data_IF_405061151394
#
_entry.id   IF_405061151394
#
_cell.length_a   1.000
_cell.length_b   1.000
_cell.length_c   1.000
_cell.angle_alpha   90.00
_cell.angle_beta   90.00
_cell.angle_gamma   90.00
#
_symmetry.space_group_name_H-M   'P 1'
#
loop_
_entity.id
_entity.type
_entity.pdbx_description
1 polymer ?
#
# COMPACT_ATOMS: atom_id res chain seq x y z
N UNK A 1 23.44 -4.91 23.69
CA UNK A 1 23.00 -3.76 22.61
C UNK A 1 21.98 -3.37 23.72
N UNK A 2 22.18 -1.60 23.35
CA UNK A 2 21.12 -1.16 23.90
C UNK A 2 19.69 -0.96 23.60
N UNK A 3 18.71 -1.04 24.22
CA UNK A 3 16.97 -1.47 23.96
C UNK A 3 16.80 -0.29 22.63
N UNK A 4 16.04 -0.48 21.14
CA UNK A 4 15.99 0.41 20.45
C UNK A 4 15.03 1.75 21.73
N UNK A 5 15.20 2.89 21.46
CA UNK A 5 14.44 4.39 21.94
C UNK A 5 12.79 3.57 21.87
N UNK A 6 12.12 2.97 20.88
CA UNK A 6 10.68 2.54 20.88
C UNK A 6 10.23 1.67 21.77
N UNK A 7 10.81 0.77 22.39
CA UNK A 7 10.74 0.17 23.45
C UNK A 7 10.17 1.05 24.71
N UNK A 8 10.10 2.32 24.93
CA UNK A 8 9.94 3.13 25.86
C UNK A 8 8.40 3.80 26.04
N UNK A 9 8.46 3.77 24.25
CA UNK A 9 7.07 4.37 24.10
C UNK A 9 5.73 4.22 24.65
N UNK A 10 4.90 4.20 25.64
CA UNK A 10 3.23 3.86 25.82
C UNK A 10 2.76 4.28 25.07
N UNK A 11 1.83 3.25 24.43
CA UNK A 11 0.66 3.83 23.55
C UNK A 11 -0.84 4.14 24.42
N UNK A 12 -1.36 5.35 24.55
CA UNK A 12 -2.26 5.61 25.32
C UNK A 12 -3.22 6.93 24.38
N UNK A 13 -4.13 6.49 24.95
CA UNK A 13 -5.24 7.95 24.06
C UNK A 13 -4.77 9.23 23.78
N UNK A 14 -4.14 9.78 25.18
CA UNK A 14 -3.75 11.05 25.16
C UNK A 14 -2.08 11.13 24.02
N UNK A 15 -1.52 10.11 24.40
CA UNK A 15 -0.33 9.79 23.27
C UNK A 15 -0.68 10.20 21.98
N UNK A 16 -2.12 9.58 21.60
CA UNK A 16 -2.54 10.26 19.75
C UNK A 16 -3.22 10.67 20.14
N UNK A 17 -4.05 12.15 21.23
CA UNK A 17 -4.44 13.19 21.23
C UNK A 17 -3.38 14.41 20.71
N UNK A 18 -2.25 13.92 21.31
CA UNK A 18 -1.34 14.89 20.71
C UNK A 18 -0.39 14.67 19.41
N UNK A 19 -1.14 13.80 18.72
CA UNK A 19 -0.57 13.96 16.87
C UNK A 19 -1.75 14.13 16.51
N UNK A 20 -3.11 14.45 17.09
CA UNK A 20 -4.51 15.04 16.01
C UNK A 20 -4.22 16.18 15.43
N UNK A 21 -2.79 17.15 15.66
CA UNK A 21 -2.61 18.68 15.09
C UNK A 21 -1.48 17.89 13.56
N UNK A 22 -0.67 17.04 14.00
CA UNK A 22 -0.41 16.49 12.80
C UNK A 22 -0.94 15.66 11.64
N UNK A 23 -1.96 14.62 12.35
CA UNK A 23 -3.00 14.24 11.35
C UNK A 23 -3.75 15.41 10.65
N UNK A 24 -4.15 16.65 10.94
CA UNK A 24 -4.73 17.37 10.47
C UNK A 24 -4.11 17.80 9.32
N UNK A 25 -2.77 18.17 9.86
CA UNK A 25 -1.53 19.24 8.79
C UNK A 25 -1.23 18.31 7.51
N UNK A 26 -0.93 17.02 7.88
CA UNK A 26 -0.54 15.81 6.96
C UNK A 26 -2.31 15.29 6.49
N UNK A 27 -3.33 15.47 6.79
CA UNK A 27 -4.44 15.20 5.77
C UNK A 27 -4.65 16.45 4.55
N UNK A 28 -4.63 17.62 5.12
CA UNK A 28 -4.61 18.71 4.54
C UNK A 28 -3.64 18.93 3.57
N UNK A 29 -1.87 18.47 3.87
CA UNK A 29 -1.11 18.39 2.88
C UNK A 29 -1.83 16.84 1.51
N UNK A 30 -2.19 16.22 2.09
CA UNK A 30 -2.83 15.35 1.13
C UNK A 30 -3.60 16.01 0.01
N UNK A 31 -4.87 16.03 0.27
CA UNK A 31 -5.95 17.08 -0.45
C UNK A 31 -5.37 18.58 -0.92
N UNK A 32 -4.74 18.88 -0.51
CA UNK A 32 -4.42 20.19 -1.21
C UNK A 32 -3.00 20.05 -2.04
N UNK A 33 -2.18 19.04 -2.15
CA UNK A 33 -1.05 18.83 -2.85
C UNK A 33 -0.65 17.57 -3.95
N UNK A 34 -1.20 16.27 -3.13
CA UNK A 34 -0.78 15.19 -3.46
C UNK A 34 -2.45 14.46 -4.67
N UNK A 35 -3.45 14.58 -4.09
CA UNK A 35 -4.22 14.41 -5.08
C UNK A 35 -4.84 15.21 -6.40
N UNK A 36 -4.82 14.68 -7.24
CA UNK A 36 -5.35 14.76 -8.55
C UNK A 36 -6.66 15.10 -8.69
N UNK A 37 -6.76 16.20 -10.23
CA UNK A 37 -8.08 15.99 -10.43
C UNK A 37 -9.17 14.84 -10.41
N UNK A 38 -8.58 13.93 -10.67
CA UNK A 38 -9.43 12.59 -10.51
C UNK A 38 -9.51 11.51 -9.27
N UNK A 39 -8.85 12.32 -8.62
CA UNK A 39 -8.95 11.60 -7.21
C UNK A 39 -7.45 10.68 -7.38
N UNK A 40 -6.80 10.51 -7.72
CA UNK A 40 -5.23 9.95 -7.85
C UNK A 40 -4.17 10.89 -6.59
N UNK A 41 -3.88 9.89 -6.13
CA UNK A 41 -2.41 10.41 -5.18
C UNK A 41 -1.04 10.23 -6.07
N UNK A 42 -0.56 11.44 -6.34
CA UNK A 42 0.41 11.50 -6.93
C UNK A 42 1.60 10.53 -6.49
N UNK A 43 2.98 10.13 -7.24
CA UNK A 43 3.90 9.45 -6.69
C UNK A 43 5.25 10.42 -6.84
N UNK A 44 6.32 10.63 -6.34
CA UNK A 44 7.19 11.29 -6.29
C UNK A 44 7.55 12.52 -6.45
N UNK A 45 6.69 13.28 -5.62
CA UNK A 45 6.48 14.61 -5.98
C UNK A 45 7.79 15.02 -5.39
N UNK A 46 8.31 16.30 -5.53
CA UNK A 46 9.50 17.13 -5.77
C UNK A 46 8.92 18.19 -4.05
N UNK A 47 9.57 17.56 -3.19
CA UNK A 47 9.97 18.54 -1.92
C UNK A 47 10.01 19.50 -1.46
N UNK A 48 10.82 20.25 -2.58
CA UNK A 48 11.02 21.40 -2.55
C UNK A 48 9.82 22.11 -3.83
N UNK A 49 9.19 22.07 -4.36
CA UNK A 49 7.99 22.88 -5.32
C UNK A 49 7.02 22.39 -4.61
N UNK A 50 6.59 21.31 -3.79
CA UNK A 50 5.24 20.29 -3.39
C UNK A 50 4.57 20.32 -4.68
N UNK A 51 5.11 19.63 -5.43
CA UNK A 51 4.20 19.75 -6.87
C UNK A 51 4.80 18.56 -7.80
N UNK A 52 4.32 17.95 -8.84
CA UNK A 52 4.74 16.92 -9.26
C UNK A 52 6.36 17.06 -10.44
N UNK A 53 7.11 16.62 -10.41
CA UNK A 53 8.51 16.62 -10.86
C UNK A 53 8.21 17.08 -12.95
N UNK A 54 8.36 18.28 -13.00
CA UNK A 54 8.43 19.15 -14.68
C UNK A 54 9.85 17.78 -15.43
N UNK A 55 9.83 17.94 -16.47
CA UNK A 55 10.97 17.42 -17.80
C UNK A 55 12.21 17.86 -17.80
N UNK A 56 11.82 19.48 -17.25
CA UNK A 56 13.10 20.17 -17.26
C UNK A 56 13.78 20.38 -15.97
N UNK A 57 13.19 19.91 -14.81
CA UNK A 57 14.15 18.94 -13.42
C UNK A 57 14.60 17.82 -13.62
N UNK A 58 13.40 17.21 -14.25
CA UNK A 58 13.80 15.78 -14.53
C UNK A 58 15.24 15.19 -15.47
N UNK A 59 15.63 16.10 -16.65
CA UNK A 59 16.59 16.22 -17.49
C UNK A 59 18.20 16.54 -16.68
N UNK A 60 18.07 16.82 -15.60
CA UNK A 60 19.19 16.65 -15.13
C UNK A 60 19.80 15.21 -14.15
N UNK A 61 19.00 14.71 -14.42
CA UNK A 61 18.78 13.17 -13.60
C UNK A 61 19.39 12.17 -14.71
N UNK A 62 19.26 12.69 -15.95
CA UNK A 62 19.86 12.05 -17.23
C UNK A 62 18.91 10.25 -16.79
N UNK A 63 17.47 10.53 -16.70
CA UNK A 63 16.39 9.57 -16.86
C UNK A 63 16.41 9.40 -18.72
N UNK A 64 16.56 7.97 -19.04
CA UNK A 64 16.65 7.80 -20.35
C UNK A 64 15.45 7.47 -20.57
N UNK A 65 14.68 8.05 -21.81
CA UNK A 65 13.26 7.58 -22.17
C UNK A 65 13.46 5.73 -22.20
N UNK A 66 13.36 5.18 -21.05
CA UNK A 66 12.56 4.12 -20.74
C UNK A 66 11.32 3.94 -20.48
N UNK A 67 10.76 4.91 -20.28
CA UNK A 67 9.13 5.09 -20.25
C UNK A 67 8.88 4.18 -21.22
N UNK A 68 7.71 3.15 -21.12
CA UNK A 68 7.13 2.47 -21.73
C UNK A 68 7.49 2.73 -23.27
N UNK A 69 7.39 2.02 -24.48
CA UNK A 69 7.07 2.96 -25.62
C UNK A 69 5.52 3.78 -26.00
N UNK A 70 5.21 3.72 -25.07
CA UNK A 70 3.66 4.37 -25.01
C UNK A 70 3.47 5.53 -24.29
N UNK A 71 4.35 5.59 -23.10
CA UNK A 71 4.64 6.45 -21.90
C UNK A 71 6.08 7.45 -22.69
N UNK A 72 5.83 8.76 -23.28
CA UNK A 72 6.65 9.79 -24.05
C UNK A 72 7.05 10.51 -23.05
N UNK A 73 7.00 10.94 -21.82
CA UNK A 73 6.74 11.91 -21.30
C UNK A 73 7.23 11.60 -19.41
N UNK A 74 8.57 11.75 -19.53
CA UNK A 74 9.09 11.16 -18.25
C UNK A 74 8.85 11.63 -16.52
N UNK A 75 7.66 12.73 -16.75
CA UNK A 75 7.16 13.73 -15.60
C UNK A 75 5.51 13.01 -15.34
N UNK A 76 5.00 12.72 -16.16
CA UNK A 76 3.80 11.40 -16.18
C UNK A 76 4.29 10.54 -15.64
N UNK A 77 5.21 9.45 -16.03
CA UNK A 77 5.56 8.40 -15.32
C UNK A 77 5.94 8.30 -14.23
N UNK A 78 6.54 9.47 -13.49
CA UNK A 78 6.78 9.82 -12.33
C UNK A 78 6.03 10.25 -11.25
N UNK A 79 5.03 10.91 -11.74
CA UNK A 79 4.10 11.67 -10.57
C UNK A 79 2.96 10.43 -10.77
N UNK A 80 2.91 9.30 -11.56
CA UNK A 80 1.65 8.01 -11.09
C UNK A 80 2.37 6.81 -10.79
N UNK A 81 3.44 7.05 -10.47
CA UNK A 81 4.69 5.55 -11.23
C UNK A 81 3.87 4.40 -10.04
N UNK A 82 3.89 4.69 -8.58
CA UNK A 82 3.06 4.40 -7.42
C UNK A 82 1.63 4.93 -7.03
N UNK A 83 1.23 5.67 -7.82
CA UNK A 83 -0.17 5.91 -7.69
C UNK A 83 -1.07 5.33 -6.76
N UNK A 84 -1.66 4.19 -7.47
CA UNK A 84 -2.54 3.86 -6.72
C UNK A 84 -2.09 2.99 -5.65
N UNK A 85 -0.96 2.74 -5.23
CA UNK A 85 -0.63 2.47 -3.93
C UNK A 85 -1.01 3.64 -2.89
N UNK A 86 -0.49 4.80 -3.10
CA UNK A 86 -1.25 6.07 -2.51
C UNK A 86 -1.99 6.47 -2.24
N UNK A 87 -2.89 6.29 -3.11
CA UNK A 87 -4.53 6.23 -3.14
C UNK A 87 -4.90 5.10 -2.51
N UNK A 88 -4.58 3.77 -2.43
CA UNK A 88 -5.54 2.94 -1.51
C UNK A 88 -5.39 3.06 -0.62
N UNK A 89 -3.91 3.30 -0.36
CA UNK A 89 -3.48 3.47 1.81
C UNK A 89 -3.88 4.80 1.81
N UNK A 90 -4.51 5.97 1.21
CA UNK A 90 -5.27 6.97 1.86
C UNK A 90 -6.74 6.72 1.57
N UNK A 91 -7.31 6.23 1.00
CA UNK A 91 -8.47 5.67 0.83
C UNK A 91 -8.79 4.32 2.22
N UNK A 92 -7.92 3.81 2.59
CA UNK A 92 -7.80 2.99 3.24
C UNK A 92 -8.28 3.79 4.56
N UNK A 93 -6.86 4.77 5.09
CA UNK A 93 -6.59 5.48 5.68
C UNK A 93 -8.33 6.82 6.28
N UNK A 94 -9.00 6.46 5.26
CA UNK A 94 -10.16 7.34 5.68
C UNK A 94 -11.41 6.83 5.88
N UNK A 95 -11.42 5.89 5.36
CA UNK A 95 -12.51 4.50 5.56
C UNK A 95 -12.37 3.95 7.49
N UNK A 96 -10.83 4.01 7.90
CA UNK A 96 -10.47 3.74 9.55
C UNK A 96 -10.64 4.92 10.12
N UNK A 97 -10.33 6.05 9.95
CA UNK A 97 -11.16 7.40 10.13
C UNK A 97 -12.82 7.52 10.40
N UNK A 98 -13.21 7.50 9.37
CA UNK A 98 -14.95 6.92 9.39
C UNK A 98 -15.55 5.95 10.51
N UNK A 99 -14.94 4.92 10.33
CA UNK A 99 -14.85 3.49 11.71
C UNK A 99 -14.60 4.24 12.66
N UNK A 100 -13.83 4.91 13.07
CA UNK A 100 -13.66 5.84 14.31
C UNK A 100 -14.15 6.68 14.80
N UNK A 101 -14.28 7.43 13.97
CA UNK A 101 -15.31 8.89 14.20
C UNK A 101 -16.85 9.12 13.96
N UNK A 102 -17.15 8.29 13.00
CA UNK A 102 -18.49 8.53 12.41
C UNK A 102 -18.27 9.57 11.33
N UNK A 103 -16.89 10.19 11.17
CA UNK A 103 -17.80 11.25 10.37
C UNK A 103 -17.77 11.19 8.72
N UNK A 104 -18.64 11.35 8.13
CA UNK A 104 -19.15 11.21 6.86
C UNK A 104 -18.29 11.97 5.56
N UNK A 105 -17.50 12.87 6.07
CA UNK A 105 -16.69 13.55 5.17
C UNK A 105 -15.37 12.17 4.67
N UNK A 106 -14.70 12.04 5.82
CA UNK A 106 -13.77 10.95 5.57
C UNK A 106 -14.17 9.59 4.44
N UNK A 107 -15.53 9.45 5.18
CA UNK A 107 -16.45 8.00 3.98
C UNK A 107 -16.24 8.80 2.55
N UNK A 108 -16.77 10.18 2.58
CA UNK A 108 -17.05 10.81 1.05
C UNK A 108 -15.38 10.90 0.28
N UNK A 109 -14.60 11.72 1.13
CA UNK A 109 -13.45 11.31 0.26
C UNK A 109 -12.74 9.63 0.01
N UNK A 110 -12.69 8.92 1.18
CA UNK A 110 -12.73 7.47 0.75
C UNK A 110 -13.36 6.91 -0.58
N UNK A 111 -14.70 7.58 -0.64
CA UNK A 111 -15.66 7.04 -1.82
C UNK A 111 -14.97 7.79 -3.63
N UNK A 112 -14.10 9.13 -2.95
CA UNK A 112 -13.67 9.79 -4.34
C UNK A 112 -12.50 9.09 -4.60
N UNK A 113 -11.55 8.75 -4.04
CA UNK A 113 -10.36 7.29 -4.35
C UNK A 113 -11.09 6.44 -4.88
N UNK A 114 -12.04 5.75 -4.06
CA UNK A 114 -12.14 4.61 -4.76
C UNK A 114 -13.35 4.14 -6.08
N UNK A 115 -13.86 5.16 -6.25
CA UNK A 115 -13.94 6.06 -7.55
C UNK A 115 -13.01 5.96 -9.04
N UNK A 116 -11.78 6.88 -8.28
CA UNK A 116 -10.48 7.09 -8.60
C UNK A 116 -10.29 5.79 -9.65
N UNK A 117 -9.85 4.62 -8.53
CA UNK A 117 -9.43 3.63 -8.96
C UNK A 117 -10.62 2.34 -9.50
N UNK A 118 -11.77 2.82 -9.19
CA UNK A 118 -12.64 1.89 -10.34
C UNK A 118 -12.22 2.41 -11.52
N UNK A 119 -12.37 3.33 -12.00
CA UNK A 119 -11.99 4.47 -13.08
C UNK A 119 -10.72 4.07 -13.49
N UNK A 120 -9.60 3.79 -13.07
CA UNK A 120 -8.56 3.16 -13.77
C UNK A 120 -8.74 1.30 -14.10
N UNK A 121 -9.57 0.52 -13.32
CA UNK A 121 -10.24 -0.81 -13.70
C UNK A 121 -10.78 -0.38 -15.00
N UNK A 122 -11.83 0.42 -15.41
CA UNK A 122 -12.56 0.76 -16.56
C UNK A 122 -11.66 0.89 -17.83
N UNK A 123 -10.53 1.90 -17.37
CA UNK A 123 -10.00 2.39 -18.56
C UNK A 123 -8.42 0.83 -18.94
N UNK A 124 -8.60 0.00 -18.16
CA UNK A 124 -7.96 -1.35 -18.47
C UNK A 124 -8.79 -2.33 -19.01
N UNK A 125 -10.25 -2.45 -18.71
CA UNK A 125 -11.24 -3.49 -19.61
C UNK A 125 -11.20 -2.77 -20.58
N UNK A 126 -10.90 -1.93 -21.91
CA UNK A 126 -10.27 -1.57 -22.66
C UNK A 126 -9.35 -2.32 -23.66
N UNK A 127 -8.97 -2.76 -22.72
CA UNK A 127 -7.84 -3.71 -23.26
C UNK A 127 -8.22 -5.48 -22.63
N UNK A 128 -8.28 -5.77 -21.59
CA UNK A 128 -9.02 -6.93 -20.94
C UNK A 128 -9.66 -6.70 -19.50
N UNK A 129 -10.88 -7.47 -19.49
CA UNK A 129 -11.68 -7.53 -18.37
C UNK A 129 -10.83 -7.88 -17.37
N UNK A 130 -10.77 -6.96 -16.06
CA UNK A 130 -9.73 -7.69 -14.71
C UNK A 130 -8.36 -6.91 -15.10
N UNK A 131 -7.94 -6.54 -15.87
CA UNK A 131 -6.44 -5.85 -15.75
C UNK A 131 -6.63 -4.59 -15.04
N UNK A 132 -5.54 -4.20 -14.31
CA UNK A 132 -5.76 -2.90 -13.40
C UNK A 132 -4.13 -2.73 -14.16
N UNK A 133 -4.33 -1.43 -15.00
CA UNK A 133 -3.03 -0.88 -15.43
C UNK A 133 -2.32 0.03 -14.74
N UNK A 134 -1.22 0.18 -14.68
CA UNK A 134 -0.37 1.84 -13.83
C UNK A 134 -0.70 3.03 -14.62
N UNK A 135 -1.31 3.60 -13.96
CA UNK A 135 -1.98 4.66 -14.11
C UNK A 135 -0.96 6.16 -15.04
N UNK A 136 0.00 5.45 -15.89
CA UNK A 136 0.67 6.47 -16.42
C UNK A 136 0.11 7.73 -16.90
N UNK A 137 -0.05 8.97 -16.54
CA UNK A 137 -0.31 10.19 -16.84
C UNK A 137 -1.89 10.73 -16.11
N UNK A 138 -2.34 9.96 -15.73
CA UNK A 138 -3.28 9.71 -14.72
C UNK A 138 -4.31 9.06 -15.47
N UNK A 139 -5.80 9.09 -14.62
CA UNK A 139 -6.64 8.32 -15.95
C UNK A 139 -7.25 7.84 -17.49
N UNK A 140 -6.60 9.55 -17.32
CA UNK A 140 -7.38 10.00 -19.02
C UNK A 140 -6.55 9.16 -19.70
N UNK A 141 -5.20 8.66 -19.94
CA UNK A 141 -3.91 7.66 -20.67
C UNK A 141 -3.56 6.67 -20.11
N UNK A 142 -4.29 6.18 -18.61
CA UNK A 142 -4.04 4.65 -18.19
C UNK A 142 -4.24 3.39 -19.36
N UNK A 143 -5.46 3.85 -20.26
CA UNK A 143 -5.69 2.65 -21.13
C UNK A 143 -4.50 2.61 -22.23
N UNK A 144 -3.59 3.40 -22.51
CA UNK A 144 -2.49 3.01 -22.92
C UNK A 144 -0.88 2.75 -22.55
N UNK A 145 -0.97 2.43 -20.91
CA UNK A 145 -0.65 1.86 -20.04
C UNK A 145 -0.81 0.61 -20.31
N UNK A 146 0.13 -0.43 -21.01
CA UNK A 146 0.38 -2.00 -20.56
C UNK A 146 1.32 -2.64 -19.67
N UNK A 147 1.70 -1.34 -18.99
CA UNK A 147 2.39 -2.00 -17.66
C UNK A 147 1.26 -2.47 -16.43
N UNK A 148 1.31 -3.36 -15.79
CA UNK A 148 1.02 -4.19 -14.64
C UNK A 148 2.15 -4.07 -13.08
N UNK A 149 1.74 -4.07 -12.05
CA UNK A 149 2.17 -3.88 -10.69
C UNK A 149 1.53 -4.61 -9.65
N UNK A 150 2.25 -5.88 -8.98
CA UNK A 150 1.08 -6.23 -8.33
C UNK A 150 1.37 -5.74 -7.22
N UNK A 151 1.88 -4.96 -6.54
CA UNK A 151 1.67 -3.94 -5.65
C UNK A 151 0.98 -2.60 -5.82
N UNK A 152 0.70 -2.40 -7.01
CA UNK A 152 -0.68 -1.46 -6.50
C UNK A 152 -1.55 -2.04 -6.71
N UNK A 153 -1.93 -3.49 -7.47
CA UNK A 153 -3.47 -4.03 -6.65
C UNK A 153 -3.58 -4.30 -5.44
N UNK A 154 -2.52 -5.12 -4.59
CA UNK A 154 -2.97 -5.05 -3.59
C UNK A 154 -3.70 -4.01 -2.36
N UNK A 155 -2.46 -3.16 -2.65
CA UNK A 155 -3.25 -1.78 -2.23
C UNK A 155 -4.96 -1.48 -2.66
N UNK A 156 -5.07 -1.10 -4.01
CA UNK A 156 -6.27 -0.88 -4.50
C UNK A 156 -7.09 -2.00 -4.11
N UNK A 157 -6.85 -3.74 -3.73
CA UNK A 157 -7.97 -4.54 -3.27
C UNK A 157 -8.16 -3.99 -1.71
N UNK A 158 -7.02 -3.48 -1.07
CA UNK A 158 -7.48 -3.69 0.60
C UNK A 158 -8.16 -2.49 0.48
N UNK A 159 -8.42 -1.43 0.16
CA UNK A 159 -9.11 -0.20 0.06
C UNK A 159 -10.29 -0.51 -0.61
N UNK A 160 -10.98 -1.39 -1.75
CA UNK A 160 -11.63 -1.59 -2.42
C UNK A 160 -12.64 -2.58 -0.96
N UNK A 161 -11.67 -3.20 -0.78
CA UNK A 161 -12.22 -4.55 0.50
C UNK A 161 -12.45 -3.69 1.21
N UNK A 162 -11.99 -2.84 2.06
CA UNK A 162 -12.72 -1.84 3.29
C UNK A 162 -13.61 -0.95 3.09
N UNK A 163 -13.26 -0.29 2.03
CA UNK A 163 -14.79 1.00 1.74
C UNK A 163 -15.88 0.11 0.98
N UNK A 164 -16.04 -1.08 0.85
CA UNK A 164 -17.38 -1.68 0.32
C UNK A 164 -18.04 -2.45 1.49
N UNK A 165 -17.90 -2.16 2.53
CA UNK A 165 -18.92 -2.29 3.68
C UNK A 165 -19.62 -1.05 3.65
N UNK A 166 -19.17 -0.15 3.13
CA UNK A 166 -20.37 1.22 3.54
C UNK A 166 -21.02 1.58 2.07
N UNK A 167 -20.23 1.09 1.11
CA UNK A 167 -20.72 1.23 -0.23
C UNK A 167 -22.24 1.78 -0.40
N UNK A 168 -22.73 2.44 -1.11
CA UNK A 168 -24.36 2.36 -1.88
C UNK A 168 -24.06 0.61 -2.53
N UNK A 169 -25.27 -0.05 -2.23
CA UNK A 169 -25.54 -1.30 -2.94
C UNK A 169 -25.18 -1.33 -4.62
N UNK A 170 -25.13 -0.03 -5.22
CA UNK A 170 -24.04 -0.06 -7.08
C UNK A 170 -23.01 -0.87 -7.07
N UNK A 171 -22.71 0.74 -6.21
CA UNK A 171 -21.06 0.50 -6.26
C UNK A 171 -20.42 -0.95 -5.04
N UNK A 172 -21.17 -1.46 -4.52
CA UNK A 172 -20.44 -2.65 -4.07
C UNK A 172 -20.45 -3.59 -4.86
N UNK A 173 -21.54 -3.91 -5.88
CA UNK A 173 -21.62 -4.87 -6.42
C UNK A 173 -20.37 -4.47 -7.75
N UNK A 174 -20.39 -3.21 -7.88
CA UNK A 174 -19.12 -2.74 -9.13
C UNK A 174 -17.87 -3.47 -8.62
N UNK A 175 -17.55 -2.97 -7.09
CA UNK A 175 -16.46 -3.56 -6.60
C UNK A 175 -16.32 -5.28 -6.66
N UNK A 176 -17.28 -5.84 -6.49
CA UNK A 176 -17.20 -7.47 -6.18
C UNK A 176 -16.90 -7.88 -7.70
N UNK A 177 -17.40 -7.24 -8.73
CA UNK A 177 -17.24 -7.24 -10.29
C UNK A 177 -15.51 -7.50 -10.51
N UNK A 178 -15.25 -5.93 -9.80
CA UNK A 178 -13.88 -5.94 -10.60
C UNK A 178 -12.84 -6.60 -10.00
N UNK A 179 -13.09 -7.32 -8.52
CA UNK A 179 -12.24 -8.33 -7.37
C UNK A 179 -12.17 -9.61 -8.05
N UNK A 180 -13.84 -9.83 -8.33
CA UNK A 180 -13.36 -11.07 -9.82
C UNK A 180 -12.72 -10.90 -10.80
N UNK A 181 -12.96 -10.17 -11.42
CA UNK A 181 -12.62 -9.98 -12.48
C UNK A 181 -11.28 -9.76 -12.49
N UNK A 182 -10.31 -9.54 -11.67
CA UNK A 182 -8.72 -9.42 -11.49
C UNK A 182 -8.53 -10.34 -10.98
N UNK A 183 -8.91 -11.47 -10.43
CA UNK A 183 -8.94 -13.06 -9.93
C UNK A 183 -8.88 -13.81 -11.18
N UNK A 184 -9.98 -13.89 -12.59
CA UNK A 184 -9.97 -14.06 -13.44
C UNK A 184 -9.32 -13.72 -14.39
N UNK A 185 -9.04 -12.56 -14.70
CA UNK A 185 -7.88 -12.34 -15.44
C UNK A 185 -6.11 -12.84 -15.42
N UNK A 186 -5.91 -13.15 -14.07
CA UNK A 186 -4.79 -13.54 -13.31
C UNK A 186 -4.84 -15.29 -13.65
N UNK A 187 -5.99 -15.77 -12.89
CA UNK A 187 -5.94 -16.92 -13.09
C UNK A 187 -6.15 -17.42 -14.89
N UNK A 188 -6.59 -16.56 -15.95
CA UNK A 188 -6.51 -16.89 -16.69
C UNK A 188 -5.18 -16.98 -18.19
N UNK A 189 -4.25 -15.90 -16.87
CA UNK A 189 -3.11 -16.59 -17.78
C UNK A 189 -2.39 -17.34 -17.07
N UNK A 190 -2.29 -18.10 -16.47
CA UNK A 190 -1.51 -19.08 -15.23
C UNK A 190 -0.97 -17.89 -14.10
N UNK A 191 -1.27 -17.07 -13.45
CA UNK A 191 -0.59 -16.48 -12.74
C UNK A 191 0.58 -15.58 -13.23
N UNK A 192 0.94 -15.52 -14.79
CA UNK A 192 1.85 -15.09 -15.08
C UNK A 192 1.21 -13.73 -16.11
N UNK A 193 2.34 -13.00 -16.03
CA UNK A 193 1.72 -11.26 -16.48
C UNK A 193 3.00 -10.91 -17.43
N UNK A 194 3.27 -10.51 -18.57
CA UNK A 194 4.62 -9.51 -19.26
C UNK A 194 4.61 -8.41 -18.31
N UNK A 195 5.89 -8.26 -17.86
CA UNK A 195 6.19 -6.59 -17.42
C UNK A 195 7.03 -6.39 -18.44
N UNK A 196 6.57 -4.56 -18.70
CA UNK A 196 7.30 -3.92 -19.72
C UNK A 196 7.81 -4.38 -21.35
N UNK A 197 6.80 -5.33 -21.58
CA UNK A 197 7.14 -5.73 -22.49
C UNK A 197 8.76 -6.98 -22.72
N UNK A 198 9.13 -6.96 -22.06
CA UNK A 198 10.76 -7.47 -21.94
C UNK A 198 10.75 -8.44 -21.07
N UNK A 199 9.82 -8.81 -19.99
CA UNK A 199 10.08 -10.01 -19.07
C UNK A 199 8.88 -10.84 -18.23
N UNK A 200 8.86 -11.98 -18.82
CA UNK A 200 7.63 -12.20 -17.80
C UNK A 200 7.46 -12.17 -16.54
N UNK A 201 6.95 -11.95 -15.68
CA UNK A 201 6.78 -12.08 -14.37
C UNK A 201 6.18 -13.20 -13.44
N UNK A 202 6.09 -14.32 -12.61
CA UNK A 202 5.59 -14.92 -12.43
C UNK A 202 6.02 -15.33 -10.76
N UNK A 203 4.64 -16.05 -10.29
CA UNK A 203 5.33 -16.57 -8.67
C UNK A 203 6.92 -16.85 -8.36
N UNK A 204 7.20 -17.57 -9.32
CA UNK A 204 8.41 -17.97 -8.40
C UNK A 204 9.59 -17.10 -8.74
N UNK A 205 9.41 -16.56 -10.03
CA UNK A 205 11.21 -15.45 -9.94
C UNK A 205 10.30 -13.69 -9.38
N UNK A 206 9.08 -14.17 -8.70
CA UNK A 206 8.72 -12.08 -8.07
C UNK A 206 7.80 -12.84 -7.13
N UNK A 207 8.25 -13.75 -6.09
CA UNK A 207 7.89 -14.44 -4.85
C UNK A 207 6.68 -13.33 -4.29
N UNK A 208 7.11 -11.82 -4.15
CA UNK A 208 6.38 -11.31 -3.31
C UNK A 208 4.77 -11.02 -4.35
N UNK A 209 4.67 -11.22 -5.61
CA UNK A 209 3.24 -10.98 -6.32
C UNK A 209 2.37 -12.22 -5.59
N UNK A 210 2.46 -13.31 -4.77
CA UNK A 210 1.43 -14.31 -3.87
C UNK A 210 0.69 -13.06 -2.90
N UNK A 211 1.04 -11.74 -2.50
CA UNK A 211 0.84 -10.80 -1.77
C UNK A 211 -0.59 -10.10 -2.28
N UNK A 212 -1.00 -10.13 -3.68
CA UNK A 212 -1.88 -9.51 -4.36
C UNK A 212 -2.86 -11.99 -4.82
N UNK A 213 -2.19 -12.15 -5.40
CA UNK A 213 -2.91 -13.25 -5.67
C UNK A 213 -3.34 -14.34 -4.42
N UNK A 214 -2.88 -14.84 -3.57
CA UNK A 214 -4.03 -15.47 -2.50
C UNK A 214 -5.11 -14.44 -2.07
N UNK A 215 -5.19 -13.14 -1.34
CA UNK A 215 -6.38 -12.49 -0.96
C UNK A 215 -7.23 -12.21 -2.24
N UNK A 216 -7.03 -12.18 -3.33
CA UNK A 216 -7.81 -11.85 -4.89
C UNK A 216 -8.02 -13.17 -5.03
N UNK A 217 -8.02 -14.32 -4.83
CA UNK A 217 -8.74 -15.56 -4.90
C UNK A 217 -9.44 -16.10 -4.14
N UNK A 218 -9.38 -15.34 -2.49
CA UNK A 218 -10.03 -15.34 -1.17
C UNK A 218 -10.61 -14.71 -1.73
N UNK A 219 -10.98 -13.42 -1.99
CA UNK A 219 -12.10 -12.45 -1.89
C UNK A 219 -13.10 -13.20 -2.95
N UNK A 220 -12.42 -13.33 -3.97
CA UNK A 220 -13.05 -13.99 -5.30
C UNK A 220 -14.22 -15.37 -5.29
N UNK A 221 -13.56 -16.09 -4.21
CA UNK A 221 -13.78 -16.81 -4.04
C UNK A 221 -14.96 -16.94 -3.13
N UNK A 222 -15.22 -15.80 -2.07
CA UNK A 222 -16.28 -15.59 -1.27
C UNK A 222 -17.36 -14.84 -1.60
N UNK A 223 -17.08 -14.04 -2.84
CA UNK A 223 -18.18 -13.04 -3.79
C UNK A 223 -18.94 -14.44 -4.19
N UNK A 224 -18.39 -15.34 -4.67
CA UNK A 224 -19.31 -16.46 -5.93
C UNK A 224 -19.06 -17.58 -5.59
N UNK A 225 -18.62 -17.96 -4.38
CA UNK A 225 -18.93 -19.58 -4.38
C UNK A 225 -18.15 -20.61 -4.95
N UNK A 226 -17.19 -19.93 -5.76
CA UNK A 226 -16.84 -20.61 -7.17
C UNK A 226 -15.75 -21.20 -6.66
N UNK A 227 -15.70 -22.53 -6.33
CA UNK A 227 -14.24 -23.18 -5.91
C UNK A 227 -12.91 -23.11 -6.61
N UNK A 228 -13.28 -23.07 -7.95
CA UNK A 228 -11.48 -23.05 -8.87
C UNK A 228 -10.70 -21.76 -8.00
N UNK A 229 -10.92 -20.60 -7.37
CA UNK A 229 -10.29 -19.76 -6.82
C UNK A 229 -9.26 -20.21 -5.65
N UNK A 230 -9.69 -21.09 -4.53
CA UNK A 230 -9.84 -21.74 -4.01
C UNK A 230 -8.57 -22.89 -4.18
N UNK A 231 -9.03 -23.49 -5.18
CA UNK A 231 -8.05 -24.66 -5.34
C UNK A 231 -6.86 -24.15 -6.17
N UNK A 232 -7.01 -22.96 -6.84
CA UNK A 232 -5.77 -22.51 -7.23
C UNK A 232 -4.55 -21.69 -6.34
N UNK A 233 -5.10 -21.97 -5.20
CA UNK A 233 -4.10 -21.24 -3.88
C UNK A 233 -3.16 -22.39 -3.43
N UNK A 234 -3.61 -23.68 -4.09
CA UNK A 234 -2.76 -25.28 -4.17
C UNK A 234 -1.26 -24.57 -4.37
N UNK A 235 -1.11 -23.61 -5.80
CA UNK A 235 0.27 -23.15 -6.75
C UNK A 235 1.24 -22.44 -5.66
N UNK A 236 0.71 -21.78 -4.82
CA UNK A 236 1.71 -20.79 -4.02
C UNK A 236 1.66 -21.84 -2.68
N UNK A 237 1.89 -22.62 -2.42
CA UNK A 237 2.03 -23.61 -1.41
C UNK A 237 3.90 -23.61 -0.97
N UNK A 238 4.60 -23.96 -2.53
CA UNK A 238 5.84 -23.31 -1.59
C UNK A 238 6.42 -22.06 -1.69
N UNK A 239 6.12 -21.29 -1.91
CA UNK A 239 6.25 -20.05 -1.90
C UNK A 239 5.53 -19.24 -0.27
N UNK A 240 4.52 -20.00 -0.03
CA UNK A 240 4.10 -19.77 1.73
C UNK A 240 4.71 -20.25 2.40
N UNK A 241 5.37 -21.44 2.23
CA UNK A 241 6.22 -22.36 3.22
C UNK A 241 7.71 -21.22 2.95
N UNK A 242 8.27 -21.03 1.61
CA UNK A 242 9.41 -19.79 2.06
C UNK A 242 8.90 -19.22 2.54
N UNK A 243 8.28 -18.31 2.59
CA UNK A 243 7.59 -16.88 3.47
C UNK A 243 7.58 -16.98 4.85
N UNK A 244 6.98 -18.25 5.27
CA UNK A 244 6.96 -18.73 5.94
C UNK A 244 8.02 -19.35 6.95
N UNK A 245 9.12 -19.97 6.31
CA UNK A 245 10.44 -19.72 6.91
C UNK A 245 11.77 -18.77 6.77
N UNK A 246 10.96 -17.24 6.26
CA UNK A 246 11.95 -16.42 6.52
C UNK A 246 12.52 -16.05 5.29
N UNK A 247 12.27 -16.73 3.67
CA UNK A 247 13.46 -16.37 2.79
C UNK A 247 12.02 -15.38 2.27
N UNK A 248 12.93 -14.02 2.34
CA UNK A 248 12.25 -13.03 1.67
C UNK A 248 13.05 -11.86 1.92
N UNK A 249 13.30 -11.22 0.95
CA UNK A 249 13.88 -10.02 0.72
C UNK A 249 13.52 -8.65 2.11
N UNK A 250 14.36 -8.16 2.40
CA UNK A 250 14.12 -6.88 3.44
C UNK A 250 13.93 -5.81 2.94
N UNK A 251 12.57 -5.24 2.71
CA UNK A 251 12.20 -4.08 2.28
C UNK A 251 10.83 -3.61 3.05
N UNK A 252 10.41 -2.20 3.17
CA UNK A 252 9.35 -1.85 3.96
C UNK A 252 8.47 -1.96 2.90
N UNK A 253 8.19 -1.72 1.62
CA UNK A 253 7.19 -2.13 0.88
C UNK A 253 6.77 -3.15 0.75
N UNK A 254 7.57 -4.12 0.53
CA UNK A 254 7.35 -5.95 0.34
C UNK A 254 6.52 -6.27 2.16
N UNK A 255 7.51 -6.07 2.60
CA UNK A 255 6.24 -6.02 4.72
C UNK A 255 4.62 -5.37 4.24
N UNK A 256 5.05 -4.25 3.79
CA UNK A 256 3.61 -3.68 3.78
C UNK A 256 2.54 -4.23 2.93
N UNK A 257 3.02 -4.48 1.79
CA UNK A 257 2.14 -5.56 1.24
C UNK A 257 1.87 -6.83 1.44
N UNK A 258 2.86 -7.99 1.71
CA UNK A 258 2.59 -9.45 2.26
C UNK A 258 1.77 -9.05 3.71
N UNK A 259 2.19 -8.17 4.65
CA UNK A 259 1.52 -8.42 5.97
C UNK A 259 -0.55 -8.25 5.54
N UNK A 260 -0.72 -6.92 4.56
CA UNK A 260 -1.85 -6.44 4.55
C UNK A 260 -2.30 -7.61 3.58
N UNK A 261 -1.65 -8.36 2.50
CA UNK A 261 -2.47 -9.45 1.85
C UNK A 261 -3.01 -10.40 2.48
N UNK A 262 -1.81 -10.92 3.69
CA UNK A 262 -2.25 -11.95 4.41
C UNK A 262 -2.98 -11.80 5.53
N UNK A 263 -2.95 -10.71 6.03
CA UNK A 263 -4.16 -10.08 7.04
C UNK A 263 -5.26 -10.11 6.46
N UNK A 264 -6.00 -9.42 5.12
CA UNK A 264 -6.90 -9.67 4.40
C UNK A 264 -7.35 -11.10 4.13
N UNK A 265 -6.42 -11.93 3.35
CA UNK A 265 -6.72 -13.51 3.05
C UNK A 265 -7.61 -13.77 4.13
N UNK A 266 -6.90 -13.61 5.91
CA UNK A 266 -7.07 -14.29 6.92
C UNK A 266 -8.37 -13.78 7.47
N UNK A 267 -9.00 -12.33 6.99
CA UNK A 267 -10.42 -11.92 7.12
C UNK A 267 -11.48 -12.35 6.39
N UNK A 268 -10.70 -12.70 4.93
CA UNK A 268 -11.64 -13.37 4.18
C UNK A 268 -11.54 -14.95 4.03
N UNK A 269 -11.24 -15.37 5.71
CA UNK A 269 -11.68 -16.67 6.38
C UNK A 269 -10.40 -17.76 5.22
N UNK A 270 -9.51 -17.63 5.04
CA UNK A 270 -8.94 -18.21 4.45
C UNK A 270 -7.90 -18.86 6.06
N UNK A 271 -7.64 -20.16 6.65
CA UNK A 271 -7.27 -20.41 7.71
C UNK A 271 -6.06 -21.15 7.31
N UNK A 272 -5.01 -20.69 7.50
CA UNK A 272 -3.44 -20.92 7.11
C UNK A 272 -2.60 -20.73 7.54
N UNK A 273 -1.96 -21.20 8.28
CA UNK A 273 -0.89 -21.26 9.81
C UNK A 273 0.37 -19.90 9.17
N UNK A 274 0.93 -20.30 7.89
CA UNK A 274 1.86 -19.66 7.47
C UNK A 274 1.76 -18.43 7.32
N UNK A 275 0.50 -17.74 6.83
CA UNK A 275 0.13 -16.63 6.66
C UNK A 275 0.34 -15.63 8.00
N UNK A 276 -0.14 -16.28 9.03
CA UNK A 276 0.67 -15.77 10.31
C UNK A 276 2.12 -16.04 10.86
N UNK A 277 2.85 -16.95 10.27
CA UNK A 277 3.90 -17.33 10.94
C UNK A 277 5.01 -16.27 9.84
N UNK A 278 4.39 -16.14 8.52
CA UNK A 278 5.23 -14.63 7.90
C UNK A 278 4.87 -14.03 8.29
N UNK A 279 3.90 -13.51 8.70
CA UNK A 279 3.13 -11.86 9.54
C UNK A 279 4.28 -11.48 10.40
N UNK A 280 4.66 -12.54 11.36
CA UNK A 280 5.71 -12.49 12.44
C UNK A 280 6.95 -11.95 11.78
N UNK A 281 7.18 -12.95 11.10
CA UNK A 281 8.73 -12.48 10.30
C UNK A 281 9.11 -11.93 9.85
N UNK A 282 7.73 -11.18 8.86
CA UNK A 282 8.24 -10.11 8.10
C UNK A 282 8.49 -8.83 9.22
N UNK A 283 7.72 -8.79 9.91
CA UNK A 283 7.79 -7.74 11.05
C UNK A 283 9.17 -7.75 11.74
N UNK A 284 9.60 -8.96 12.51
CA UNK A 284 10.71 -8.58 13.07
C UNK A 284 11.91 -8.58 12.41
N UNK A 285 12.08 -9.01 10.82
CA UNK A 285 12.90 -8.92 10.08
C UNK A 285 13.13 -7.15 9.36
N UNK A 286 11.81 -6.68 9.51
CA UNK A 286 11.65 -5.19 9.21
C UNK A 286 12.27 -4.04 10.81
N UNK A 287 11.70 -5.01 11.43
CA UNK A 287 11.66 -3.71 12.90
C UNK A 287 13.32 -3.50 13.25
N UNK A 288 14.13 -4.23 12.52
CA UNK A 288 16.00 -4.16 12.65
C UNK A 288 16.33 -3.35 11.82
N UNK A 289 15.39 -2.65 11.03
CA UNK A 289 15.93 -1.85 10.00
C UNK A 289 15.58 -0.23 10.68
N UNK A 290 14.76 -0.25 11.47
CA UNK A 290 13.97 1.11 12.06
C UNK A 290 15.58 1.79 12.81
N UNK A 291 15.47 3.03 12.24
CA UNK A 291 16.34 3.91 13.40
C UNK A 291 15.69 5.02 14.58
N UNK A 292 16.46 5.54 15.58
CA UNK A 292 16.05 5.92 16.61
C UNK A 292 15.33 7.32 16.49
N UNK A 293 15.78 8.19 14.93
CA UNK A 293 15.07 9.01 14.34
C UNK A 293 13.98 8.66 13.60
N UNK A 294 13.46 7.63 13.24
CA UNK A 294 12.26 7.37 13.09
C UNK A 294 11.83 6.80 11.73
N UNK A 295 13.45 7.33 10.73
CA UNK A 295 13.88 6.71 9.72
C UNK A 295 14.22 5.17 9.66
N UNK A 296 13.93 4.61 8.41
CA UNK A 296 14.37 3.15 8.32
C UNK A 296 15.66 2.97 7.02
N UNK A 297 16.48 1.98 6.97
CA UNK A 297 17.51 1.97 6.08
C UNK A 297 16.75 0.70 5.04
N UNK A 298 16.84 1.20 3.80
CA UNK A 298 15.87 0.04 2.66
C UNK A 298 16.98 -0.85 2.07
N UNK A 299 18.15 -0.72 2.43
CA UNK A 299 18.73 -1.72 1.61
C UNK A 299 19.70 -2.64 3.13
N UNK A 300 20.12 -3.76 2.43
CA UNK A 300 20.95 -4.97 3.32
C UNK A 300 22.19 -4.09 4.15
N UNK A 301 22.64 -3.11 2.94
CA UNK A 301 23.57 -2.43 3.38
C UNK A 301 24.04 -1.39 4.21
N UNK A 302 22.50 -0.71 4.50
CA UNK A 302 22.48 0.31 5.68
C UNK A 302 22.46 1.57 5.21
N UNK A 303 22.76 1.53 3.87
CA UNK A 303 23.52 2.92 3.41
C UNK A 303 22.69 4.17 3.04
N UNK A 304 21.07 3.98 2.93
CA UNK A 304 20.16 4.51 2.39
C UNK A 304 18.94 4.57 3.74
N UNK A 305 18.62 5.78 4.04
CA UNK A 305 17.94 6.18 4.71
C UNK A 305 16.44 6.71 4.17
N UNK A 306 15.37 6.23 4.42
CA UNK A 306 13.69 6.08 3.80
C UNK A 306 12.78 6.59 4.93
N UNK A 307 11.76 7.50 4.75
CA UNK A 307 10.87 7.54 5.21
C UNK A 307 9.90 6.28 5.20
N UNK A 308 10.19 5.49 4.62
CA UNK A 308 9.39 4.17 4.38
C UNK A 308 9.36 3.35 5.47
N UNK A 309 9.35 3.36 6.67
CA UNK A 309 9.70 2.76 8.11
C UNK A 309 8.67 3.18 8.39
N UNK A 310 7.84 4.34 7.91
CA UNK A 310 6.07 4.79 8.18
C UNK A 310 5.32 3.44 7.76
N UNK A 311 5.11 2.67 6.58
CA UNK A 311 4.38 1.58 6.53
C UNK A 311 4.29 0.71 7.83
N UNK A 312 5.47 0.36 8.24
CA UNK A 312 5.15 -0.18 9.61
C UNK A 312 4.09 0.40 10.79
N UNK A 313 4.33 1.83 11.00
CA UNK A 313 3.08 2.30 11.82
C UNK A 313 1.39 2.07 10.92
N UNK A 314 1.35 1.86 9.87
CA UNK A 314 0.25 1.36 9.43
C UNK A 314 0.30 0.16 9.43
N UNK A 315 0.95 -1.11 9.48
CA UNK A 315 0.96 -2.38 9.79
C UNK A 315 0.60 -2.73 11.42
N UNK A 316 1.20 -1.83 12.14
CA UNK A 316 1.58 -1.99 13.55
C UNK A 316 -0.33 -2.82 14.54
N UNK A 317 -1.01 -1.98 14.25
CA UNK A 317 -2.42 -2.68 14.77
C UNK A 317 -3.01 -3.82 14.12
N UNK A 318 -2.42 -4.21 12.89
CA UNK A 318 -2.42 -5.83 12.28
C UNK A 318 -1.35 -6.76 12.98
N UNK A 319 -0.78 -6.31 13.06
CA UNK A 319 0.14 -7.42 13.50
C UNK A 319 0.09 -7.50 15.14
N UNK A 320 -0.11 -6.22 16.04
CA UNK A 320 -0.99 -6.79 17.18
C UNK A 320 -1.60 -7.17 17.31
N UNK A 321 -2.55 -7.34 16.12
CA UNK A 321 -3.88 -7.92 16.44
C UNK A 321 -3.41 -9.60 16.72
N UNK A 322 -2.59 -10.47 15.88
CA UNK A 322 -2.31 -11.93 16.32
C UNK A 322 -1.03 -11.87 16.95
N UNK A 323 -0.21 -11.07 17.54
CA UNK A 323 1.04 -10.69 17.92
C UNK A 323 1.50 -9.86 19.10
N UNK A 324 0.41 -9.98 20.20
CA UNK A 324 0.48 -8.38 20.79
C UNK A 324 2.12 -8.84 22.08
N UNK A 325 2.65 -9.57 21.65
CA UNK A 325 3.99 -10.01 22.57
C UNK A 325 4.84 -8.59 21.77
N UNK A 326 4.81 -8.37 20.88
CA UNK A 326 5.72 -7.96 19.51
C UNK A 326 5.76 -6.70 19.89
N UNK A 327 4.43 -6.10 20.76
CA UNK A 327 4.25 -4.38 21.18
C UNK A 327 4.17 -3.53 19.79
N UNK A 328 4.33 -4.10 18.72
CA UNK A 328 4.20 -3.26 17.37
C UNK A 328 3.63 -1.80 17.11
N UNK A 329 2.43 -1.70 18.15
CA UNK A 329 1.57 -0.53 18.45
C UNK A 329 2.33 0.38 18.69
N UNK A 330 3.35 0.21 19.79
CA UNK A 330 4.81 0.91 20.76
C UNK A 330 5.67 1.54 19.36
N UNK A 331 6.09 0.81 18.92
CA UNK A 331 6.72 1.01 17.36
C UNK A 331 6.44 1.79 16.40
N UNK A 332 4.50 1.89 16.18
CA UNK A 332 3.83 2.45 15.34
C UNK A 332 3.83 3.75 15.88
N UNK A 333 3.44 4.05 17.48
CA UNK A 333 3.25 5.07 17.91
C UNK A 333 4.90 6.33 17.90
N UNK A 334 5.71 5.15 17.72
CA UNK A 334 7.04 6.12 18.19
C UNK A 334 7.41 6.31 16.64
N UNK A 335 7.00 5.86 15.32
CA UNK A 335 7.22 6.33 14.23
C UNK A 335 6.10 7.73 13.56
N UNK A 336 5.05 7.61 14.36
CA UNK A 336 4.24 8.50 14.04
C UNK A 336 4.85 9.63 14.75
N UNK A 337 5.12 9.63 15.97
CA UNK A 337 5.90 10.45 17.13
C UNK A 337 6.89 11.10 16.21
N UNK A 338 7.45 10.14 15.80
CA UNK A 338 8.88 10.79 14.76
C UNK A 338 8.88 12.10 13.11
N UNK A 339 7.59 11.31 12.51
CA UNK A 339 7.47 12.14 11.34
C UNK A 339 6.32 12.59 11.43
N UNK A 340 6.11 13.95 11.77
CA UNK A 340 4.91 14.60 12.11
C UNK A 340 5.22 15.93 10.92
N UNK A 341 5.78 16.02 9.94
CA UNK A 341 6.21 17.02 9.00
C UNK A 341 5.80 15.81 7.24
N UNK A 342 5.41 16.07 6.62
CA UNK A 342 4.62 15.60 5.25
C UNK A 342 5.82 16.21 4.59
N UNK A 343 6.59 17.41 4.40
CA UNK A 343 7.40 17.82 3.23
C UNK A 343 8.71 16.78 3.55
N UNK A 344 8.82 15.97 5.07
CA UNK A 344 10.17 15.43 4.98
C UNK A 344 9.72 13.89 4.97
N UNK A 345 9.12 13.53 4.87
CA UNK A 345 8.88 11.97 4.10
C UNK A 345 9.34 11.79 2.98
N UNK A 346 10.72 11.45 2.99
CA UNK A 346 10.94 11.61 1.92
C UNK A 346 11.69 9.85 1.38
N UNK A 347 11.57 9.50 0.12
CA UNK A 347 11.91 8.24 0.06
C UNK A 347 13.28 8.29 0.05
N UNK A 348 14.47 8.87 -0.16
CA UNK A 348 15.95 8.61 -0.01
C UNK A 348 16.27 10.08 0.57
N UNK A 349 16.69 10.31 1.90
CA UNK A 349 17.07 11.17 2.99
C UNK A 349 18.32 11.84 3.01
N UNK A 350 19.34 11.57 2.07
CA UNK A 350 20.84 11.08 1.89
C UNK A 350 20.58 11.53 0.20
N UNK A 351 21.98 12.72 0.29
CA UNK A 351 22.56 12.63 -1.31
C UNK A 351 23.27 11.62 -1.88
N UNK A 352 22.24 10.21 -2.43
CA UNK A 352 22.59 9.66 -3.26
C UNK A 352 22.22 10.02 -4.73
N UNK A 353 23.13 9.95 -5.73
CA UNK A 353 23.08 10.13 -6.98
C UNK A 353 21.87 8.98 -7.19
N UNK A 354 21.03 8.93 -7.71
CA UNK A 354 20.31 7.92 -8.77
C UNK A 354 20.62 6.89 -9.19
N UNK A 355 20.87 5.40 -8.63
CA UNK A 355 21.54 3.98 -9.05
C UNK A 355 20.75 3.51 -10.16
N UNK A 356 19.48 3.85 -10.28
CA UNK A 356 18.87 2.78 -11.49
C UNK A 356 17.72 4.50 -11.85
N UNK A 357 17.29 3.52 -12.74
CA UNK A 357 16.00 4.90 -13.68
C UNK A 357 14.61 4.40 -13.38
N UNK A 358 14.69 3.47 -12.35
CA UNK A 358 13.02 3.50 -11.58
C UNK A 358 13.00 3.52 -10.04
N UNK A 359 13.91 3.59 -9.14
CA UNK A 359 14.17 4.51 -7.85
C UNK A 359 13.65 5.95 -7.80
N UNK A 360 12.76 6.02 -6.51
CA UNK A 360 12.68 7.45 -6.09
C UNK A 360 14.03 8.56 -6.33
N UNK A 361 13.69 10.03 -6.53
CA UNK A 361 15.13 11.08 -6.42
C UNK A 361 14.77 10.91 -5.41
N UNK A 362 16.65 11.58 -4.79
CA UNK A 362 16.54 12.52 -3.33
C UNK A 362 16.12 13.55 -3.64
N UNK A 363 15.40 13.88 -2.18
CA UNK A 363 14.26 14.83 -2.71
C UNK A 363 12.98 14.68 -2.99
N UNK A 364 12.66 13.70 -3.23
CA UNK A 364 11.18 12.98 -3.46
C UNK A 364 10.36 12.28 -2.81
N UNK A 365 9.32 13.43 -2.19
CA UNK A 365 7.89 12.78 -0.85
C UNK A 365 7.73 11.46 -1.69
N UNK A 366 7.72 10.77 -0.20
CA UNK A 366 6.96 9.15 0.04
C UNK A 366 5.93 9.37 0.29
N UNK A 367 4.57 9.25 -0.91
CA UNK A 367 3.58 9.15 -0.76
C UNK A 367 2.78 8.23 0.08
N UNK A 368 4.03 7.11 -0.41
CA UNK A 368 3.94 6.22 0.69
C UNK A 368 3.91 5.99 2.42
N UNK A 369 4.95 6.86 2.74
CA UNK A 369 4.72 6.97 4.32
C UNK A 369 3.66 7.93 4.69
N UNK A 370 3.51 8.91 3.78
CA UNK A 370 2.54 10.06 3.88
C UNK A 370 1.59 9.55 4.20
N UNK A 371 0.38 8.67 3.24
CA UNK A 371 -0.30 7.71 3.33
C UNK A 371 -1.07 6.77 5.12
N UNK A 372 0.65 6.09 4.97
CA UNK A 372 0.42 5.09 5.57
C UNK A 372 0.90 5.84 7.52
N UNK A 373 1.25 7.09 7.14
CA UNK A 373 1.12 7.82 8.40
C UNK A 373 -0.04 7.41 8.71
N UNK A 374 -1.03 8.59 7.82
CA UNK A 374 -2.74 8.67 8.00
C UNK A 374 -3.51 7.38 8.54
N UNK A 375 -2.80 5.77 8.25
CA UNK A 375 -3.54 5.38 8.08
C UNK A 375 -3.19 4.28 9.60
N UNK A 376 -1.84 4.15 9.86
CA UNK A 376 -1.02 3.92 11.08
C UNK A 376 -2.14 4.97 12.59
N UNK A 377 -2.29 6.45 12.21
CA UNK A 377 -2.73 7.12 13.20
C UNK A 377 -4.32 6.59 13.71
N UNK A 378 -4.90 6.68 12.54
CA UNK A 378 -6.51 6.05 12.33
C UNK A 378 -7.01 4.86 12.89
N UNK A 379 -6.43 3.43 12.79
CA UNK A 379 -6.21 1.78 13.27
C UNK A 379 -5.49 2.17 14.47
N UNK A 380 -4.51 2.80 14.98
CA UNK A 380 -4.35 2.98 16.41
C UNK A 380 -5.50 3.52 17.41
N UNK A 381 -6.03 4.69 17.30
CA UNK A 381 -7.18 4.95 17.63
C UNK A 381 -8.21 4.29 17.89
N UNK A 382 -8.65 3.24 16.48
CA UNK A 382 -9.68 2.87 16.56
C UNK A 382 -9.50 1.37 17.28
N UNK A 383 -8.47 0.95 17.99
CA UNK A 383 -8.21 -0.18 18.63
C UNK A 383 -8.45 0.37 20.24
N UNK A 384 -8.15 1.75 20.41
CA UNK A 384 -8.65 2.24 21.97
C UNK A 384 -10.43 2.48 21.93
N UNK A 385 -11.17 3.07 20.87
CA UNK A 385 -12.38 3.19 20.89
C UNK A 385 -13.21 1.95 21.96
N UNK A 386 -13.93 2.02 22.74
CA UNK A 386 -14.91 0.91 23.50
C UNK A 386 -15.73 0.37 22.03
N UNK A 387 -15.56 -1.04 21.84
CA UNK A 387 -15.71 -1.76 20.53
C UNK A 387 -17.51 -1.67 20.92
N UNK A 388 -18.29 -0.19 20.49
CA UNK A 388 -19.62 -0.12 20.75
C UNK A 388 -20.08 -1.34 20.10
N UNK A 389 -21.07 -2.26 21.66
CA UNK A 389 -21.58 -3.95 21.37
C UNK A 389 -21.83 -4.46 19.34
N UNK A 390 -20.83 -4.62 19.00
CA UNK A 390 -20.93 -5.56 17.70
C UNK A 390 -21.78 -6.64 18.41
N UNK A 391 -23.18 -6.68 18.60
CA UNK A 391 -23.60 -8.12 18.66
C UNK A 391 -23.40 -9.04 17.46
N UNK A 392 -22.45 -9.91 17.72
CA UNK A 392 -22.31 -10.78 16.47
C UNK A 392 -23.57 -11.51 15.75
N UNK A 393 -23.42 -10.74 15.01
CA UNK A 393 -24.28 -11.46 13.39
C UNK A 393 -23.38 -13.14 12.91
N UNK A 394 -24.01 -13.74 13.27
CA UNK A 394 -23.92 -15.48 13.22
C UNK A 394 -24.44 -15.59 12.07
#
# INVERSE_FOLDING_TARGET
MPKPAWTKVKVSAAALDKLAPAERQIREFVETHMVDECGLVYSFMNAKTVKPWTDAELKAYNLRPVCHPNVNNPAEYYAYENSLMGTGEYAASQVARFETTGDGEALGTAAHQVSAMMQVFYQGELFEKGFLPKPFGGIRKCAYSHELSPDQHIKTLVALRAYQRHAPPSQKRRIDEYIVALADYHQARGFIHPRRESFVVTPENRPHHICILVPVLMCAYNITGDAKYKDALSRFNAIMDDYAAGKFEAHFNLAALMIEGYHLAICEGLDDERLRIAIRKLWEAHVEFVLDDGLGYVDKERTKKSSESLRLAGLAPLVDQYFPDLNACQLGLFLLQKNTDPQRMLYINETAKPMDYHGPLAESICELAVASWLLGYWRLRARRAPRAGCGARK
#
